data_IF_155912061115
#
_entry.id   IF_155912061115
#
_cell.length_a   1.000
_cell.length_b   1.000
_cell.length_c   1.000
_cell.angle_alpha   90.00
_cell.angle_beta   90.00
_cell.angle_gamma   90.00
#
_symmetry.space_group_name_H-M   'P 1'
#
loop_
_entity.id
_entity.type
_entity.pdbx_description
1 polymer ?
#
# COMPACT_ATOMS: atom_id res chain seq x y z
N UNK A 1 4.46 11.67 11.45
CA UNK A 1 3.77 12.63 12.47
C UNK A 1 2.80 12.06 13.88
N UNK A 2 3.38 13.07 14.54
CA UNK A 2 2.64 12.75 16.28
C UNK A 2 1.35 13.84 16.48
N UNK A 3 0.08 13.52 17.46
CA UNK A 3 -0.66 14.62 18.32
C UNK A 3 -1.44 13.79 19.08
N UNK A 4 -1.04 14.29 20.07
CA UNK A 4 -0.95 13.78 21.84
C UNK A 4 -0.94 12.78 22.46
N UNK A 5 0.59 12.33 21.44
CA UNK A 5 1.30 11.13 21.81
C UNK A 5 1.01 9.95 20.55
N UNK A 6 0.34 10.11 19.84
CA UNK A 6 -0.05 9.26 19.14
C UNK A 6 0.80 9.35 17.87
N UNK A 7 1.12 8.08 16.78
CA UNK A 7 1.59 8.36 15.60
C UNK A 7 0.98 8.19 14.30
N UNK A 8 1.25 9.10 13.42
CA UNK A 8 0.61 8.72 11.68
C UNK A 8 1.60 8.54 10.66
N UNK A 9 1.23 7.89 10.03
CA UNK A 9 2.24 6.86 8.85
C UNK A 9 1.49 7.56 7.23
N UNK A 10 1.94 8.03 6.97
CA UNK A 10 1.52 8.52 5.63
C UNK A 10 2.56 8.28 4.42
N UNK A 11 2.05 7.83 3.02
CA UNK A 11 3.07 7.89 2.25
C UNK A 11 2.56 8.03 0.77
N UNK A 12 2.79 8.92 -0.13
CA UNK A 12 2.38 9.47 -1.84
C UNK A 12 3.29 9.37 -2.34
N UNK A 13 3.52 8.69 -3.70
CA UNK A 13 4.45 8.78 -4.48
C UNK A 13 3.87 9.56 -5.56
N UNK A 14 4.56 11.12 -5.72
CA UNK A 14 3.93 11.91 -6.81
C UNK A 14 5.17 11.83 -8.25
N UNK A 15 5.05 12.36 -9.14
CA UNK A 15 5.57 12.62 -9.93
C UNK A 15 6.22 13.83 -10.06
N UNK A 16 7.86 13.83 -10.39
CA UNK A 16 8.61 15.37 -10.47
C UNK A 16 8.33 16.12 -11.55
N UNK A 17 8.03 15.31 -12.32
CA UNK A 17 7.30 16.43 -13.50
C UNK A 17 6.03 16.90 -13.43
N UNK A 18 4.95 17.30 -12.36
CA UNK A 18 3.59 16.97 -12.10
C UNK A 18 2.78 15.90 -12.90
N UNK A 19 3.31 15.24 -13.83
CA UNK A 19 2.32 14.40 -14.45
C UNK A 19 3.02 13.05 -14.80
N UNK A 20 2.62 11.91 -14.52
CA UNK A 20 3.05 10.51 -14.69
C UNK A 20 3.04 9.95 -16.25
N UNK A 21 3.98 9.45 -16.45
CA UNK A 21 4.44 8.71 -17.57
C UNK A 21 3.46 7.37 -17.51
N UNK A 22 2.75 6.49 -18.58
CA UNK A 22 2.59 5.67 -19.05
C UNK A 22 2.44 4.41 -18.12
N UNK A 23 3.82 4.24 -17.93
CA UNK A 23 4.52 2.87 -17.08
C UNK A 23 4.25 3.55 -15.73
N UNK A 24 4.49 4.96 -15.41
CA UNK A 24 4.01 5.08 -13.50
C UNK A 24 2.89 4.95 -13.52
N UNK A 25 1.91 5.32 -14.26
CA UNK A 25 0.36 5.40 -13.76
C UNK A 25 -0.20 3.97 -14.48
N UNK A 26 0.47 2.92 -14.82
CA UNK A 26 0.50 1.30 -14.75
C UNK A 26 0.57 1.02 -13.61
N UNK A 27 2.10 0.91 -12.78
CA UNK A 27 2.42 0.45 -11.75
C UNK A 27 1.67 0.99 -10.63
N UNK A 28 1.83 2.70 -10.77
CA UNK A 28 1.27 3.46 -9.38
C UNK A 28 -0.80 2.64 -8.99
N UNK A 29 -1.21 2.31 -10.57
CA UNK A 29 -2.63 1.61 -10.10
C UNK A 29 -2.68 0.46 -10.02
N UNK A 30 -1.72 -0.20 -10.04
CA UNK A 30 -1.26 -1.58 -9.50
C UNK A 30 -1.00 -1.70 -8.37
N UNK A 31 -0.50 -0.61 -7.62
CA UNK A 31 -0.17 -0.29 -6.06
C UNK A 31 -1.52 0.18 -5.61
N UNK A 32 -2.24 1.14 -6.16
CA UNK A 32 -3.36 1.36 -5.74
C UNK A 32 -4.71 0.86 -5.66
N UNK A 33 -4.55 -0.41 -6.24
CA UNK A 33 -5.41 -1.83 -6.52
C UNK A 33 -4.84 -2.91 -5.23
N UNK A 34 -3.91 -3.43 -5.06
CA UNK A 34 -3.49 -3.78 -3.66
C UNK A 34 -3.75 -3.04 -1.88
N UNK A 35 -3.58 -1.47 -2.33
CA UNK A 35 -4.15 -0.68 -1.28
C UNK A 35 -5.64 -1.12 -1.10
N UNK A 36 -6.75 -0.76 -1.86
CA UNK A 36 -7.60 -1.25 -1.79
C UNK A 36 -8.20 -2.65 -1.28
N UNK A 37 -7.39 -3.57 -2.20
CA UNK A 37 -8.04 -5.23 -1.92
C UNK A 37 -7.39 -5.43 -0.45
N UNK A 38 -6.09 -4.60 0.13
CA UNK A 38 -5.48 -4.81 1.52
C UNK A 38 -6.97 -4.13 2.58
N UNK A 39 -7.71 -2.94 2.23
CA UNK A 39 -8.50 -2.62 2.90
C UNK A 39 -9.63 -3.13 2.76
N UNK A 40 -10.36 -3.74 1.73
CA UNK A 40 -11.17 -4.73 1.59
C UNK A 40 -11.30 -6.01 2.85
N UNK A 41 -9.85 -6.51 3.04
CA UNK A 41 -9.73 -7.79 3.67
C UNK A 41 -9.48 -7.22 4.90
N UNK A 42 -8.90 -5.90 5.54
CA UNK A 42 -8.61 -5.71 6.86
C UNK A 42 -9.74 -5.44 7.42
N UNK A 43 -10.26 -6.80 8.57
CA UNK A 43 -10.67 -6.62 9.45
C UNK A 43 -10.73 -7.25 10.63
N UNK A 44 -11.83 -7.09 11.96
CA UNK A 44 -11.45 -7.99 12.65
C UNK A 44 -11.89 -9.60 12.65
N UNK A 45 -10.56 -10.62 13.01
CA UNK A 45 -10.52 -11.89 13.18
C UNK A 45 -9.50 -12.62 12.24
N UNK A 46 -8.93 -11.93 11.38
CA UNK A 46 -8.01 -12.13 10.75
C UNK A 46 -6.65 -11.88 11.16
N UNK A 47 -5.39 -12.72 11.06
CA UNK A 47 -4.27 -12.31 11.86
C UNK A 47 -3.35 -11.53 10.52
N UNK A 48 -2.60 -10.90 10.83
CA UNK A 48 -1.17 -9.77 9.98
C UNK A 48 -0.80 -10.69 8.91
N UNK A 49 -0.67 -12.38 9.29
CA UNK A 49 0.42 -13.37 9.30
C UNK A 49 -1.01 -13.34 7.48
N UNK A 50 -2.26 -14.06 7.94
CA UNK A 50 -2.75 -14.61 7.22
C UNK A 50 -3.36 -13.10 6.39
N UNK A 51 -3.23 -12.17 6.48
CA UNK A 51 -3.39 -11.00 5.49
C UNK A 51 -2.86 -10.70 4.47
N UNK A 52 -1.08 -10.73 4.82
CA UNK A 52 -0.08 -10.48 4.05
C UNK A 52 -0.30 -11.45 2.83
N UNK A 53 -0.55 -12.81 3.09
CA UNK A 53 -0.59 -13.98 2.66
C UNK A 53 -1.31 -13.85 1.23
N UNK A 54 -2.87 -13.25 1.72
CA UNK A 54 -3.89 -12.97 0.81
C UNK A 54 -3.30 -11.45 -0.40
N UNK A 55 -2.85 -10.95 0.49
CA UNK A 55 -2.21 -9.35 -0.51
C UNK A 55 -1.26 -10.43 -1.45
N UNK A 56 -0.85 -10.95 -0.78
CA UNK A 56 0.78 -11.58 -1.53
C UNK A 56 0.57 -12.31 -3.07
N UNK A 57 -0.91 -13.36 -2.79
CA UNK A 57 -2.06 -13.67 -3.41
C UNK A 57 -2.46 -13.11 -4.86
N UNK A 58 -2.72 -11.94 -4.66
CA UNK A 58 -3.48 -10.53 -5.14
C UNK A 58 -2.33 -9.59 -5.85
N UNK A 59 -0.91 -9.61 -5.18
CA UNK A 59 0.28 -8.84 -6.15
C UNK A 59 0.55 -9.63 -6.72
N UNK A 60 0.73 -10.97 -6.55
CA UNK A 60 0.91 -11.90 -7.49
C UNK A 60 0.24 -11.63 -9.18
N UNK A 61 -1.48 -11.65 -8.93
CA UNK A 61 -2.26 -11.28 -10.37
C UNK A 61 -1.25 -10.08 -10.38
N UNK A 62 -1.46 -8.56 -9.82
CA UNK A 62 -1.12 -7.59 -10.48
C UNK A 62 -0.10 -7.69 -11.23
N UNK A 63 0.90 -8.06 -10.27
CA UNK A 63 2.18 -8.42 -11.20
C UNK A 63 2.31 -8.88 -12.87
N UNK A 64 1.71 -10.23 -12.54
CA UNK A 64 1.31 -10.37 -13.43
C UNK A 64 0.77 -10.10 -15.00
N UNK A 65 -0.03 -9.44 -14.38
CA UNK A 65 -1.20 -8.40 -15.35
C UNK A 65 -0.27 -7.18 -15.98
N UNK A 66 0.63 -6.28 -15.30
CA UNK A 66 1.30 -5.57 -15.47
C UNK A 66 2.92 -5.75 -16.34
N UNK A 67 3.63 -7.22 -16.02
CA UNK A 67 4.35 -7.79 -17.22
C UNK A 67 5.67 -7.89 -16.42
N UNK A 68 5.38 -8.13 -14.77
CA UNK A 68 6.66 -8.12 -13.70
C UNK A 68 6.67 -9.18 -13.52
N UNK A 69 5.76 -10.45 -13.58
CA UNK A 69 5.80 -11.76 -13.81
C UNK A 69 5.11 -12.60 -14.90
N UNK A 70 6.09 -13.31 -15.05
CA UNK A 70 5.43 -14.49 -15.97
C UNK A 70 4.55 -15.47 -15.37
N UNK A 71 3.95 -16.13 -16.04
CA UNK A 71 3.15 -17.55 -15.64
C UNK A 71 4.08 -18.31 -15.61
N UNK A 72 5.42 -18.51 -16.01
CA UNK A 72 6.60 -19.46 -15.84
C UNK A 72 6.90 -19.57 -14.47
N UNK A 73 7.00 -18.37 -14.17
CA UNK A 73 8.17 -17.36 -13.06
C UNK A 73 6.91 -17.95 -11.83
N UNK A 74 5.15 -17.76 -12.34
CA UNK A 74 4.18 -18.01 -11.12
C UNK A 74 4.20 -19.26 -10.80
N UNK A 75 4.33 -20.50 -12.01
CA UNK A 75 4.37 -21.88 -11.96
C UNK A 75 5.10 -22.58 -11.21
N UNK A 76 6.44 -21.75 -11.43
CA UNK A 76 7.37 -22.61 -10.60
C UNK A 76 8.27 -21.67 -9.09
N UNK A 77 7.38 -20.89 -9.06
CA UNK A 77 8.19 -20.79 -7.78
C UNK A 77 8.12 -21.41 -6.42
N UNK A 78 9.47 -20.91 -5.79
CA UNK A 78 9.24 -21.51 -3.80
C UNK A 78 7.94 -20.90 -3.15
N UNK A 79 7.05 -21.57 -2.39
CA UNK A 79 5.95 -21.75 -1.75
C UNK A 79 6.56 -20.49 -0.56
N UNK A 80 7.63 -20.89 -0.04
CA UNK A 80 8.06 -20.21 0.84
C UNK A 80 9.11 -19.10 0.76
N UNK A 81 9.08 -18.62 -0.73
CA UNK A 81 9.34 -17.72 -1.19
C UNK A 81 9.28 -16.82 -2.45
N UNK A 82 7.65 -17.08 -2.20
CA UNK A 82 7.27 -16.89 -3.47
C UNK A 82 7.31 -15.45 -4.30
N UNK A 83 7.58 -15.39 -5.86
CA UNK A 83 7.62 -15.01 -7.09
C UNK A 83 7.56 -13.24 -6.54
N UNK A 84 6.27 -12.56 -6.23
CA UNK A 84 5.73 -11.29 -6.25
C UNK A 84 6.68 -10.83 -4.87
N UNK A 85 7.28 -11.42 -3.92
CA UNK A 85 8.93 -10.54 -3.13
C UNK A 85 9.89 -9.64 -3.62
N UNK A 86 9.89 -10.32 -5.23
CA UNK A 86 11.32 -9.69 -5.83
C UNK A 86 10.57 -8.40 -5.71
N UNK A 87 9.12 -7.68 -6.10
CA UNK A 87 8.82 -6.86 -6.32
C UNK A 87 7.90 -5.88 -5.34
N UNK A 88 7.19 -6.64 -4.30
CA UNK A 88 6.66 -6.59 -2.74
C UNK A 88 7.63 -6.83 -1.51
N UNK A 89 8.90 -6.57 -1.16
CA UNK A 89 9.89 -7.43 -0.26
C UNK A 89 9.19 -6.92 0.98
N UNK A 90 8.72 -5.61 1.08
CA UNK A 90 8.58 -5.33 2.73
C UNK A 90 7.03 -5.50 3.43
N UNK A 91 6.82 -5.86 4.97
CA UNK A 91 5.16 -6.01 5.17
C UNK A 91 4.23 -4.80 4.70
N UNK A 92 2.67 -5.37 4.20
CA UNK A 92 2.36 -4.58 3.57
C UNK A 92 1.42 -3.53 4.95
N UNK A 93 1.56 -4.04 6.40
CA UNK A 93 1.00 -3.13 7.14
C UNK A 93 1.50 -3.59 8.53
N UNK A 94 1.51 -2.65 9.87
CA UNK A 94 2.17 -2.76 10.70
C UNK A 94 0.74 -1.96 11.81
N UNK A 95 1.01 -2.53 13.10
CA UNK A 95 0.15 -1.85 14.30
C UNK A 95 0.97 -0.11 14.14
N UNK A 96 -0.13 1.01 14.57
CA UNK A 96 0.45 2.35 14.64
C UNK A 96 -0.16 2.64 15.61
N UNK A 97 0.30 3.42 16.78
CA UNK A 97 0.06 3.84 18.01
C UNK A 97 0.66 4.57 18.69
N UNK A 98 0.87 4.62 19.73
CA UNK A 98 1.70 5.33 20.32
C UNK A 98 3.70 5.04 19.75
N UNK A 99 4.22 4.05 19.44
CA UNK A 99 4.90 4.17 17.72
C UNK A 99 4.63 3.96 16.94
N UNK A 100 5.23 4.37 15.90
CA UNK A 100 5.42 4.10 14.54
C UNK A 100 5.28 2.88 14.18
N UNK A 101 5.63 2.08 14.60
CA UNK A 101 5.64 0.77 14.29
C UNK A 101 5.42 -0.18 15.69
N UNK A 102 4.05 0.16 16.32
CA UNK A 102 3.57 -0.50 17.37
C UNK A 102 3.57 -1.14 18.11
N UNK A 103 3.99 -2.08 19.13
CA UNK A 103 4.02 -3.54 19.76
C UNK A 103 2.41 -4.23 19.33
N UNK A 104 2.51 -5.24 18.82
CA UNK A 104 1.68 -6.44 18.49
C UNK A 104 2.52 -7.57 17.84
N UNK A 105 1.17 -8.93 18.03
CA UNK A 105 1.68 -9.89 17.20
C UNK A 105 1.42 -10.12 16.23
N UNK A 106 1.54 -10.52 15.40
CA UNK A 106 1.31 -10.98 13.81
C UNK A 106 0.36 -11.93 13.61
N UNK A 107 0.34 -13.08 14.42
CA UNK A 107 0.06 -14.54 14.56
C UNK A 107 -1.49 -14.22 15.35
N UNK A 108 -1.81 -13.17 16.04
CA UNK A 108 -2.69 -13.07 17.32
C UNK A 108 -4.21 -12.49 15.99
N UNK A 109 -5.33 -12.93 16.28
CA UNK A 109 -6.67 -11.85 15.37
C UNK A 109 -6.53 -10.33 15.52
N UNK A 110 -6.36 -9.79 14.78
CA UNK A 110 -6.73 -8.24 14.49
C UNK A 110 -8.37 -7.91 15.40
N UNK A 111 -8.10 -6.94 16.01
CA UNK A 111 -9.74 -6.77 17.05
C UNK A 111 -10.33 -5.44 16.88
N UNK A 112 -11.32 -5.24 16.91
CA UNK A 112 -12.20 -3.63 16.94
C UNK A 112 -10.92 -2.52 18.00
N UNK A 113 -11.13 -1.34 17.81
CA UNK A 113 -10.43 -0.39 18.24
C UNK A 113 -8.42 -0.19 17.87
N UNK A 114 -7.85 -1.20 17.62
CA UNK A 114 -6.47 -1.57 17.03
C UNK A 114 -6.37 -0.24 15.67
N UNK A 115 -5.21 0.18 15.30
CA UNK A 115 -5.12 1.30 14.10
C UNK A 115 -3.90 0.19 13.46
N UNK A 116 -3.88 0.31 12.16
CA UNK A 116 -3.10 -0.16 11.75
C UNK A 116 -2.41 0.65 10.00
N UNK A 117 -1.51 0.51 9.60
CA UNK A 117 -1.32 0.76 8.47
C UNK A 117 -1.72 0.31 7.19
N UNK A 118 -1.68 0.72 5.80
CA UNK A 118 -1.68 0.07 4.74
C UNK A 118 -0.89 0.53 3.42
N UNK A 119 0.09 -0.10 3.33
CA UNK A 119 1.17 0.33 2.97
C UNK A 119 1.64 -0.54 1.86
N UNK A 120 1.06 -1.17 1.28
CA UNK A 120 2.13 -1.99 -0.27
C UNK A 120 2.48 -1.13 -0.80
N UNK A 121 3.88 -1.71 -1.49
CA UNK A 121 4.98 -0.87 -2.52
C UNK A 121 5.62 -1.98 -3.02
N UNK A 122 5.58 -1.25 -4.77
CA UNK A 122 5.62 -2.14 -5.70
C UNK A 122 7.22 -1.15 -5.97
N UNK A 123 8.44 -2.12 -6.25
CA UNK A 123 9.94 -1.73 -6.46
C UNK A 123 10.37 -2.82 -7.50
N UNK A 124 10.54 -1.86 -8.39
CA UNK A 124 11.31 -2.52 -9.94
C UNK A 124 12.44 -1.90 -10.28
N UNK A 125 13.85 -2.43 -9.68
CA UNK A 125 15.00 -2.24 -9.79
C UNK A 125 15.25 -1.70 -11.33
N UNK A 126 15.25 -2.46 -12.24
CA UNK A 126 15.23 -2.61 -13.29
C UNK A 126 14.76 -1.67 -14.08
N UNK A 127 13.84 -0.90 -13.49
CA UNK A 127 13.33 0.59 -14.12
C UNK A 127 13.23 1.48 -13.08
N UNK A 128 14.37 1.95 -12.17
CA UNK A 128 14.86 2.61 -11.29
C UNK A 128 13.61 3.01 -11.03
N UNK A 129 12.39 2.52 -10.41
CA UNK A 129 11.12 3.09 -10.23
C UNK A 129 10.77 2.28 -8.68
N UNK A 130 9.93 2.94 -8.07
CA UNK A 130 9.28 2.59 -7.12
C UNK A 130 8.30 3.35 -6.19
N UNK A 131 6.83 2.43 -5.85
CA UNK A 131 5.74 3.17 -5.99
C UNK A 131 5.06 2.47 -4.38
N UNK A 132 5.04 3.63 -3.50
CA UNK A 132 4.26 3.25 -2.28
C UNK A 132 3.08 3.85 -2.47
N UNK A 133 2.06 3.60 -1.69
CA UNK A 133 0.70 4.29 -1.15
C UNK A 133 0.09 4.00 0.17
N UNK A 134 0.28 4.55 0.67
CA UNK A 134 -0.33 4.76 2.55
C UNK A 134 -1.15 5.28 2.99
N UNK A 135 -1.90 4.20 4.17
CA UNK A 135 -2.78 4.83 4.53
C UNK A 135 -3.00 4.76 6.00
N UNK A 136 -3.53 5.42 7.11
CA UNK A 136 -3.90 4.34 8.38
C UNK A 136 -5.55 4.23 8.37
N UNK A 137 -6.21 2.83 9.07
CA UNK A 137 -6.99 2.49 9.23
C UNK A 137 -7.25 2.16 10.68
N UNK A 138 -8.53 2.90 11.09
CA UNK A 138 -9.19 2.24 12.58
C UNK A 138 -9.74 1.16 12.28
N UNK A 139 -9.93 0.18 13.08
CA UNK A 139 -10.49 -1.28 12.95
C UNK A 139 -12.06 -0.76 13.93
N UNK A 140 -12.64 -1.09 13.34
CA UNK A 140 -14.01 -1.31 13.72
C UNK A 140 -14.72 -2.31 14.27
N UNK A 141 -15.68 -2.59 14.49
CA UNK A 141 -16.32 -4.16 14.94
C UNK A 141 -16.71 -4.91 13.98
N UNK A 142 -16.80 -4.00 12.85
CA UNK A 142 -17.17 -4.74 11.06
C UNK A 142 -16.22 -4.59 10.15
N UNK A 143 -15.46 -4.02 10.25
CA UNK A 143 -14.54 -3.80 9.28
C UNK A 143 -13.32 -2.45 9.59
N UNK A 144 -13.16 -1.40 8.70
CA UNK A 144 -12.40 -0.46 8.61
C UNK A 144 -12.68 0.57 8.57
N UNK A 145 -12.34 1.34 9.08
CA UNK A 145 -12.34 3.28 8.67
C UNK A 145 -11.06 3.91 8.22
N UNK A 146 -11.11 4.44 6.82
CA UNK A 146 -9.75 4.85 6.43
C UNK A 146 -9.59 6.43 6.91
N UNK A 147 -8.40 6.87 7.85
CA UNK A 147 -8.28 8.32 8.66
C UNK A 147 -8.09 8.96 7.64
N UNK A 148 -7.48 8.96 6.61
CA UNK A 148 -6.70 9.67 5.47
C UNK A 148 -7.64 9.54 4.36
N UNK A 149 -8.73 9.44 4.28
CA UNK A 149 -9.77 9.34 3.12
C UNK A 149 -10.10 10.81 2.47
N UNK A 150 -9.48 12.04 3.00
CA UNK A 150 -9.32 13.34 2.05
C UNK A 150 -8.57 13.58 1.67
N UNK A 151 -7.26 12.67 2.18
CA UNK A 151 -6.08 13.06 1.25
C UNK A 151 -5.45 12.38 -0.32
N UNK A 152 -5.63 13.02 -1.38
CA UNK A 152 -5.24 12.36 -2.64
C UNK A 152 -4.73 11.24 -3.03
N UNK A 153 -5.29 10.32 -3.17
CA UNK A 153 -4.71 9.12 -3.80
C UNK A 153 -4.78 8.47 -4.80
N UNK A 154 -5.70 8.82 -5.93
CA UNK A 154 -5.67 8.17 -7.58
C UNK A 154 -4.58 9.69 -8.44
N UNK A 155 -4.11 8.88 -9.23
CA UNK A 155 -3.25 9.37 -10.18
C UNK A 155 -4.26 10.94 -10.57
N UNK A 156 -4.87 10.84 -11.03
CA UNK A 156 -6.19 12.08 -11.44
C UNK A 156 -6.15 13.14 -10.16
N UNK A 157 -6.17 12.77 -9.21
CA UNK A 157 -6.49 13.48 -7.68
C UNK A 157 -4.90 14.22 -7.75
N UNK A 158 -3.65 13.48 -7.74
CA UNK A 158 -2.69 13.65 -7.31
C UNK A 158 -2.10 14.85 -9.04
N UNK A 159 -2.28 14.48 -10.11
CA UNK A 159 -1.88 15.11 -11.30
C UNK A 159 -2.54 16.40 -11.20
N UNK A 160 -3.85 16.82 -10.60
CA UNK A 160 -4.60 17.55 -10.38
C UNK A 160 -3.96 18.63 -9.89
N UNK A 161 -3.75 18.07 -8.29
CA UNK A 161 -3.32 18.68 -6.84
C UNK A 161 -1.85 19.61 -7.43
N UNK A 162 -0.79 18.30 -7.93
CA UNK A 162 0.41 18.91 -8.73
C UNK A 162 0.29 20.28 -9.37
N UNK A 163 -0.62 20.56 -10.65
CA UNK A 163 -0.94 21.25 -11.33
C UNK A 163 -1.19 22.72 -11.08
N UNK A 164 -1.90 22.70 -9.75
CA UNK A 164 -2.72 23.31 -9.14
C UNK A 164 -1.81 24.25 -8.42
N UNK A 165 -0.89 23.54 -7.55
CA UNK A 165 0.63 23.79 -6.81
C UNK A 165 1.16 24.96 -7.63
N UNK A 166 1.86 23.76 -8.45
CA UNK A 166 2.70 24.65 -9.94
C UNK A 166 2.40 26.11 -10.48
N UNK A 167 1.25 26.41 -10.57
CA UNK A 167 0.77 27.29 -11.03
C UNK A 167 0.42 28.58 -10.36
N UNK A 168 0.83 28.66 -8.64
CA UNK A 168 0.50 29.05 -7.70
C UNK A 168 2.23 29.85 -7.48
N UNK A 169 2.93 28.64 -8.11
CA UNK A 169 4.72 29.35 -7.80
C UNK A 169 5.18 30.20 -8.92
N UNK A 170 4.03 30.37 -10.09
CA UNK A 170 4.62 31.08 -11.12
C UNK A 170 4.02 32.26 -11.14
N UNK A 171 3.67 32.73 -10.26
CA UNK A 171 2.98 33.83 -9.55
C UNK A 171 3.50 34.48 -8.29
#
# INVERSE_FOLDING_TARGET
>A
AEYGGYCADLTRTVPVSDVFTKRQKEVYNACLHLHNYAKSILKPGISIVQYTDKVGVEATKQFEKIGLLSKAAIKNQDPENPAYRKYLYHGISHHLGLDVHDLGTRTAPIQAGMVFTIEPGIYIEEEKMGIRIENNFWITKTGNIDLMKNIPITVDEIESYMKATSNKRKK
#
